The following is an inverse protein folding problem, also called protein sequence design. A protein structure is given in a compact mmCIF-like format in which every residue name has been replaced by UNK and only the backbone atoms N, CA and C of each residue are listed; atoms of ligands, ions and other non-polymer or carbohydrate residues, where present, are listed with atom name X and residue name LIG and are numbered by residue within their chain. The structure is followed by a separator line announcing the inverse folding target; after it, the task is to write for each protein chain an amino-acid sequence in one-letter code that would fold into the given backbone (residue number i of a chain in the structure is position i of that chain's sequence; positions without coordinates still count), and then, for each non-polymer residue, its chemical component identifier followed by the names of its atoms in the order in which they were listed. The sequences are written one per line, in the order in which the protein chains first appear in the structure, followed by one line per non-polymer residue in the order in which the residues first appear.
data_IF_599945942483
#
_entry.id   IF_599945942483
#
_cell.length_a   1.000
_cell.length_b   1.000
_cell.length_c   1.000
_cell.angle_alpha   90.00
_cell.angle_beta   90.00
_cell.angle_gamma   90.00
#
_symmetry.space_group_name_H-M   'P 1'
#
loop_
_entity.id
_entity.type
_entity.pdbx_description
1 polymer ?
#
# COMPACT_ATOMS: atom_id res chain seq x y z
N UNK A 1 -45.37 6.60 -45.68
CA UNK A 1 -45.20 6.51 -44.57
C UNK A 1 -44.27 5.63 -43.95
N UNK A 2 -42.66 5.55 -43.80
CA UNK A 2 -41.97 4.03 -43.59
C UNK A 2 -42.00 4.16 -41.97
N UNK A 3 -42.54 3.57 -41.61
CA UNK A 3 -42.52 2.84 -40.04
C UNK A 3 -40.96 2.75 -39.55
N UNK A 4 -40.08 3.01 -39.09
CA UNK A 4 -38.57 2.86 -38.45
C UNK A 4 -38.93 1.86 -37.62
N UNK A 5 -38.75 0.79 -37.79
CA UNK A 5 -38.37 -0.24 -36.75
C UNK A 5 -37.71 -0.51 -35.41
N UNK A 6 -37.89 -0.44 -34.26
CA UNK A 6 -37.70 -0.21 -32.96
C UNK A 6 -36.19 -1.04 -33.14
N UNK A 7 -34.72 -0.49 -32.77
CA UNK A 7 -33.69 -1.39 -32.88
C UNK A 7 -33.85 -1.88 -31.46
N UNK A 8 -33.38 -3.46 -31.92
CA UNK A 8 -33.52 -4.16 -30.44
C UNK A 8 -32.65 -3.82 -29.08
N UNK A 9 -33.27 -4.26 -28.12
CA UNK A 9 -33.11 -4.41 -26.52
C UNK A 9 -31.63 -4.43 -26.34
N UNK A 10 -30.34 -5.01 -27.45
CA UNK A 10 -28.99 -5.55 -27.14
C UNK A 10 -28.49 -4.73 -26.49
N UNK A 11 -28.33 -3.12 -27.16
CA UNK A 11 -27.58 -1.65 -26.79
C UNK A 11 -27.59 -1.41 -25.47
N UNK A 12 -28.65 -1.78 -24.39
CA UNK A 12 -28.61 -1.48 -22.98
C UNK A 12 -27.70 -2.73 -22.78
N UNK A 13 -27.36 -4.12 -22.54
CA UNK A 13 -26.44 -4.67 -22.03
C UNK A 13 -24.46 -4.21 -22.22
N UNK A 14 -24.55 -3.33 -23.33
CA UNK A 14 -23.01 -2.97 -23.42
C UNK A 14 -22.61 -1.75 -22.53
N UNK A 15 -23.54 -1.43 -21.79
CA UNK A 15 -23.15 -0.55 -20.51
C UNK A 15 -22.07 -0.94 -19.23
N UNK A 16 -22.55 -1.67 -19.18
CA UNK A 16 -22.04 -2.64 -18.00
C UNK A 16 -20.03 -3.32 -18.56
N UNK A 17 -20.31 -3.01 -19.67
CA UNK A 17 -18.81 -3.38 -20.29
C UNK A 17 -18.25 -2.39 -21.07
N UNK A 18 -18.18 -1.14 -20.78
CA UNK A 18 -17.91 0.14 -21.83
C UNK A 18 -17.17 0.23 -20.99
N UNK A 19 -15.93 0.55 -21.37
CA UNK A 19 -14.39 1.28 -20.90
C UNK A 19 -14.57 2.44 -19.66
N UNK A 20 -15.92 2.93 -20.07
CA UNK A 20 -15.89 3.86 -18.97
C UNK A 20 -16.38 3.35 -17.49
N UNK A 21 -17.13 2.41 -17.87
CA UNK A 21 -18.33 1.46 -16.76
C UNK A 21 -17.10 1.23 -15.40
N UNK A 22 -17.62 1.82 -13.78
CA UNK A 22 -17.30 1.44 -13.18
C UNK A 22 -16.59 -0.01 -12.75
N UNK A 23 -17.11 -1.36 -13.21
CA UNK A 23 -16.77 -2.25 -13.71
C UNK A 23 -15.73 -2.13 -14.24
N UNK A 24 -14.96 -1.94 -15.21
CA UNK A 24 -13.83 -1.95 -15.98
C UNK A 24 -12.64 -0.87 -15.28
N UNK A 25 -13.40 0.22 -15.33
CA UNK A 25 -12.69 0.66 -13.76
C UNK A 25 -11.98 -0.11 -12.98
N UNK A 26 -12.69 -0.65 -11.89
CA UNK A 26 -12.03 -1.70 -10.91
C UNK A 26 -11.28 -2.34 -11.39
N UNK A 27 -11.86 -3.46 -12.53
CA UNK A 27 -10.55 -4.52 -13.27
C UNK A 27 -9.78 -3.75 -13.68
N UNK A 28 -9.65 -2.64 -14.37
CA UNK A 28 -8.12 -1.91 -14.24
C UNK A 28 -7.29 -1.39 -13.19
N UNK A 29 -7.94 -0.95 -12.49
CA UNK A 29 -7.43 -0.75 -10.98
C UNK A 29 -6.95 -2.07 -10.11
N UNK A 30 -7.21 -3.36 -10.51
CA UNK A 30 -6.93 -4.29 -10.00
C UNK A 30 -5.89 -5.06 -11.09
N UNK A 31 -5.91 -4.82 -11.91
CA UNK A 31 -4.66 -5.68 -12.72
C UNK A 31 -3.46 -4.35 -12.69
N UNK A 32 -3.45 -3.35 -11.97
CA UNK A 32 -2.93 -2.31 -12.20
C UNK A 32 -1.88 -2.61 -10.37
N UNK A 33 -2.81 -3.10 -9.58
CA UNK A 33 -2.45 -3.07 -8.29
C UNK A 33 -1.89 -4.64 -8.54
N UNK A 34 -1.60 -5.66 -9.25
CA UNK A 34 -1.18 -6.63 -9.20
C UNK A 34 0.23 -6.07 -9.88
N UNK A 35 -0.21 -5.91 -11.21
CA UNK A 35 1.35 -5.28 -11.47
C UNK A 35 2.26 -4.57 -10.87
N UNK A 36 1.82 -3.32 -9.95
CA UNK A 36 2.35 -3.12 -8.63
C UNK A 36 3.23 -3.86 -8.15
N UNK A 37 2.39 -4.54 -7.61
CA UNK A 37 2.93 -5.78 -6.54
C UNK A 37 3.73 -6.50 -7.23
N UNK A 38 4.00 -6.80 -8.16
CA UNK A 38 4.85 -7.84 -9.10
C UNK A 38 6.24 -6.86 -9.03
N UNK A 39 6.22 -5.64 -9.84
CA UNK A 39 7.35 -4.86 -9.61
C UNK A 39 7.98 -4.47 -8.05
N UNK A 40 7.18 -4.51 -6.93
CA UNK A 40 7.48 -4.87 -5.83
C UNK A 40 8.32 -5.71 -5.69
N UNK A 41 7.96 -7.00 -5.75
CA UNK A 41 8.50 -8.44 -5.18
C UNK A 41 9.51 -8.42 -5.82
N UNK A 42 9.49 -8.52 -6.87
CA UNK A 42 11.02 -8.39 -7.97
C UNK A 42 11.98 -7.37 -7.15
N UNK A 43 11.87 -6.00 -7.30
CA UNK A 43 12.70 -5.22 -6.81
C UNK A 43 12.92 -5.40 -5.28
N UNK A 44 12.13 -6.25 -4.50
CA UNK A 44 12.27 -6.17 -2.99
C UNK A 44 13.28 -7.57 -2.81
N UNK A 45 14.13 -8.00 -4.04
CA UNK A 45 14.57 -9.42 -3.55
C UNK A 45 15.78 -8.85 -3.15
N UNK A 46 16.46 -7.82 -3.05
CA UNK A 46 17.55 -7.60 -2.42
C UNK A 46 16.59 -6.63 -1.21
N UNK A 47 16.74 -7.29 -0.01
CA UNK A 47 15.96 -7.08 1.51
C UNK A 47 16.12 -5.68 1.90
N UNK A 48 17.36 -5.08 0.93
CA UNK A 48 17.67 -3.16 1.53
C UNK A 48 16.91 -2.68 0.87
N UNK A 49 16.47 -2.93 -0.52
CA UNK A 49 15.79 -2.41 -1.50
C UNK A 49 13.85 -1.56 -1.11
N UNK A 50 13.31 -2.72 -0.46
CA UNK A 50 12.03 -3.35 0.26
C UNK A 50 11.82 -1.36 0.52
N UNK A 51 12.36 -0.65 1.00
CA UNK A 51 12.05 0.80 1.38
C UNK A 51 11.57 1.49 0.08
N UNK A 52 12.60 1.47 -0.85
CA UNK A 52 12.26 2.11 -2.56
C UNK A 52 11.42 1.16 -2.70
N UNK A 53 10.92 0.18 -3.18
CA UNK A 53 9.80 -0.34 -3.88
C UNK A 53 8.72 -0.47 -2.80
N UNK A 54 8.38 -0.02 -1.44
CA UNK A 54 7.50 0.45 -0.56
C UNK A 54 7.25 2.22 -1.39
N UNK A 55 8.02 2.59 -1.48
CA UNK A 55 7.46 4.24 -1.55
C UNK A 55 7.27 4.19 -3.23
N UNK A 56 8.02 3.57 -4.03
CA UNK A 56 7.39 3.29 -5.69
C UNK A 56 6.25 2.65 -5.25
N UNK A 57 5.74 2.02 -5.17
CA UNK A 57 4.82 1.31 -4.99
C UNK A 57 3.20 2.16 -4.52
N UNK A 58 3.80 3.17 -3.55
CA UNK A 58 3.05 3.83 -2.85
C UNK A 58 2.95 5.30 -4.34
N UNK A 59 3.84 5.79 -4.76
CA UNK A 59 3.65 6.48 -5.66
C UNK A 59 2.72 6.20 -6.70
N UNK A 60 2.86 4.94 -7.79
CA UNK A 60 2.31 4.34 -9.13
C UNK A 60 1.50 3.78 -8.91
N UNK A 61 0.82 3.69 -7.52
CA UNK A 61 -0.51 3.44 -7.40
C UNK A 61 -1.70 4.68 -6.93
N UNK A 62 -0.88 6.15 -6.45
CA UNK A 62 -1.37 7.28 -6.69
C UNK A 62 -1.70 7.82 -8.02
N UNK A 63 -1.00 7.48 -8.86
CA UNK A 63 -0.89 7.72 -10.43
C UNK A 63 -1.66 7.21 -11.09
N UNK A 64 -1.47 5.73 -10.72
CA UNK A 64 -2.42 4.62 -11.48
C UNK A 64 -3.65 5.33 -11.35
N UNK A 65 -4.53 5.74 -9.85
CA UNK A 65 -5.65 6.26 -9.62
C UNK A 65 -6.05 7.57 -10.09
N UNK A 66 -5.41 8.31 -10.07
CA UNK A 66 -5.29 9.56 -10.66
C UNK A 66 -4.92 9.26 -12.74
N UNK A 67 -4.71 8.02 -13.28
CA UNK A 67 -4.86 8.11 -14.99
C UNK A 67 -3.40 8.79 -15.02
N UNK A 68 -2.86 9.38 -14.09
CA UNK A 68 -1.17 9.57 -14.90
C UNK A 68 -0.45 8.70 -15.11
N UNK A 69 0.17 8.64 -16.74
CA UNK A 69 1.25 8.00 -17.38
C UNK A 69 1.05 6.28 -17.28
N UNK A 70 1.79 5.72 -17.34
CA UNK A 70 2.05 4.14 -17.48
C UNK A 70 2.68 3.75 -16.16
N UNK A 71 2.11 2.65 -15.46
CA UNK A 71 2.50 2.37 -14.18
C UNK A 71 4.11 1.89 -13.84
N UNK A 72 4.37 0.95 -15.17
CA UNK A 72 6.04 0.36 -14.84
C UNK A 72 6.57 2.07 -14.99
N UNK A 73 6.62 2.83 -16.21
CA UNK A 73 7.48 3.98 -15.85
C UNK A 73 7.34 5.05 -14.35
N UNK A 74 6.00 5.05 -14.03
CA UNK A 74 5.62 5.98 -12.34
C UNK A 74 6.78 4.90 -11.62
N UNK A 75 6.60 3.69 -11.74
CA UNK A 75 7.52 3.10 -10.55
C UNK A 75 8.91 2.75 -10.69
N UNK A 76 9.75 2.82 -11.79
CA UNK A 76 10.71 2.68 -11.63
C UNK A 76 11.37 4.28 -11.58
N UNK A 77 10.53 5.51 -11.89
CA UNK A 77 11.28 6.58 -11.48
C UNK A 77 10.86 7.19 -9.99
N UNK A 78 9.73 6.82 -9.32
CA UNK A 78 9.70 6.67 -7.94
C UNK A 78 10.38 6.05 -7.43
N UNK A 79 10.71 4.61 -7.39
CA UNK A 79 12.28 3.49 -7.30
C UNK A 79 13.52 4.25 -7.03
N UNK A 80 14.01 4.96 -8.39
CA UNK A 80 15.30 5.55 -8.17
C UNK A 80 15.00 7.46 -7.62
N UNK A 81 14.14 7.82 -7.76
CA UNK A 81 14.53 9.28 -7.31
C UNK A 81 14.37 9.03 -5.21
N UNK A 82 13.48 8.16 -5.14
CA UNK A 82 13.37 7.94 -3.65
C UNK A 82 14.33 7.23 -2.95
N UNK A 83 15.53 6.16 -3.86
CA UNK A 83 16.14 5.33 -3.41
C UNK A 83 16.70 5.49 -2.10
N UNK A 84 17.76 6.59 -1.98
CA UNK A 84 18.53 6.58 -0.47
C UNK A 84 17.51 6.86 0.39
N UNK A 85 17.17 8.10 0.32
CA UNK A 85 16.09 8.55 1.64
C UNK A 85 14.90 7.07 1.95
N UNK A 86 14.52 6.32 1.02
CA UNK A 86 13.84 5.04 1.51
C UNK A 86 14.12 3.62 1.64
N UNK A 87 15.49 3.97 1.41
CA UNK A 87 16.30 2.74 1.94
C UNK A 87 16.86 2.93 3.08
N UNK A 88 17.59 4.36 3.82
CA UNK A 88 17.51 4.75 5.04
C UNK A 88 16.39 4.71 6.22
N UNK A 89 15.12 4.92 5.43
CA UNK A 89 13.78 4.81 6.42
C UNK A 89 13.33 3.06 6.53
N UNK A 90 13.72 2.23 5.58
CA UNK A 90 13.77 0.61 5.66
C UNK A 90 15.05 0.37 6.73
N UNK A 91 15.99 1.06 6.82
CA UNK A 91 16.84 0.41 7.57
C UNK A 91 16.51 0.69 9.19
N UNK A 92 15.76 1.88 9.15
CA UNK A 92 15.37 1.93 10.50
C UNK A 92 14.35 0.80 10.86
N UNK A 93 13.41 1.31 10.37
CA UNK A 93 12.12 0.25 10.36
C UNK A 93 12.12 -1.02 10.22
N UNK A 94 13.12 -1.72 9.30
CA UNK A 94 13.33 -3.01 9.64
C UNK A 94 13.83 -3.69 10.30
N UNK A 95 15.10 -3.05 11.02
CA UNK A 95 15.84 -2.99 12.54
C UNK A 95 14.80 -3.05 13.51
N UNK A 96 13.91 -1.76 13.66
CA UNK A 96 13.54 -1.95 14.81
C UNK A 96 12.32 -3.18 14.74
N UNK A 97 11.62 -3.50 13.33
CA UNK A 97 10.75 -4.74 13.18
C UNK A 97 11.68 -6.08 13.89
N UNK A 98 12.40 -6.19 12.76
CA UNK A 98 13.44 -7.77 13.68
C UNK A 98 13.31 -7.63 14.98
N UNK A 99 13.88 -6.54 15.60
CA UNK A 99 14.06 -6.57 17.06
C UNK A 99 12.94 -6.70 17.65
N UNK A 100 11.70 -5.87 17.29
CA UNK A 100 10.34 -6.28 17.92
C UNK A 100 9.91 -7.79 17.53
N UNK A 101 9.83 -8.20 16.65
CA UNK A 101 9.17 -9.59 16.27
C UNK A 101 10.52 -10.56 17.26
N UNK A 102 11.49 -10.43 17.11
CA UNK A 102 12.70 -11.16 18.04
C UNK A 102 11.95 -11.21 19.46
N UNK A 103 11.57 -10.26 20.15
CA UNK A 103 11.41 -9.56 21.62
C UNK A 103 10.08 -10.72 21.76
N UNK A 104 9.13 -10.61 20.84
CA UNK A 104 7.83 -11.11 20.41
C UNK A 104 7.98 -13.01 21.04
N UNK A 105 8.91 -13.07 19.97
CA UNK A 105 9.08 -14.27 19.96
C UNK A 105 10.27 -15.33 20.80
N UNK A 106 10.91 -14.58 21.50
CA UNK A 106 11.81 -15.40 22.09
C UNK A 106 12.15 -14.61 23.42
N UNK A 107 11.76 -13.49 23.94
CA UNK A 107 11.61 -12.59 25.18
C UNK A 107 10.58 -12.51 25.69
N UNK A 108 10.01 -14.20 26.53
CA UNK A 108 8.79 -14.35 27.30
C UNK A 108 9.03 -14.43 28.73
N UNK A 109 9.44 -12.56 28.61
CA UNK A 109 9.62 -12.02 30.28
C UNK A 109 8.49 -10.74 30.69
N UNK A 110 7.27 -11.27 31.48
CA UNK A 110 6.21 -11.14 31.38
C UNK A 110 6.36 -9.49 31.80
N UNK A 111 7.35 -8.42 32.68
CA UNK A 111 7.68 -7.03 32.98
C UNK A 111 7.47 -6.10 31.29
N UNK A 112 8.34 -7.14 30.51
CA UNK A 112 8.29 -6.20 29.13
C UNK A 112 7.05 -6.37 28.10
N UNK A 113 5.95 -6.96 28.74
CA UNK A 113 4.95 -6.82 27.82
C UNK A 113 4.51 -5.23 27.55
N UNK A 114 4.24 -4.41 28.31
CA UNK A 114 4.20 -3.02 28.11
C UNK A 114 4.98 -2.23 27.42
N UNK A 115 6.55 -2.64 27.51
CA UNK A 115 6.72 -1.85 26.58
C UNK A 115 7.05 -2.57 25.30
N UNK A 116 6.82 -3.60 25.08
CA UNK A 116 6.96 -4.27 23.78
C UNK A 116 5.19 -3.51 22.70
N UNK A 117 3.95 -3.96 23.61
CA UNK A 117 2.98 -2.84 22.92
C UNK A 117 3.13 -1.93 22.52
N UNK A 118 3.58 -0.68 23.41
CA UNK A 118 4.37 0.05 23.06
C UNK A 118 4.87 0.51 22.09
N UNK A 119 6.23 -0.18 21.84
CA UNK A 119 6.91 -0.02 20.78
C UNK A 119 6.62 -0.34 19.77
N UNK A 120 5.55 -1.33 19.61
CA UNK A 120 5.41 -2.25 18.40
C UNK A 120 3.68 -1.34 17.62
N UNK A 121 3.13 -0.72 18.87
CA UNK A 121 2.12 0.41 18.41
C UNK A 121 3.14 2.02 17.56
N UNK A 122 3.81 2.10 18.53
CA UNK A 122 5.11 3.31 17.78
C UNK A 122 5.46 3.08 16.40
N UNK A 123 5.75 1.28 16.13
CA UNK A 123 6.42 1.54 15.00
C UNK A 123 5.17 1.17 13.60
N UNK A 124 4.19 0.64 14.43
CA UNK A 124 3.25 0.63 13.36
C UNK A 124 2.46 2.12 12.98
N UNK A 125 2.03 3.05 13.74
CA UNK A 125 2.44 4.46 13.23
C UNK A 125 2.94 5.26 12.25
N UNK A 126 4.09 5.37 12.43
CA UNK A 126 5.44 5.18 11.77
C UNK A 126 5.83 4.50 10.45
N UNK A 127 5.38 3.51 9.95
CA UNK A 127 5.61 1.92 9.41
C UNK A 127 4.55 2.70 8.10
N UNK A 128 3.15 2.79 8.65
CA UNK A 128 2.02 3.18 8.46
C UNK A 128 2.43 4.44 6.97
N UNK A 129 3.13 5.30 7.71
CA UNK A 129 2.90 6.41 7.14
C UNK A 129 3.95 7.27 5.90
N UNK A 130 5.24 6.91 6.69
CA UNK A 130 6.66 6.90 6.12
C UNK A 130 6.96 6.66 4.45
N UNK A 131 5.97 5.77 3.98
CA UNK A 131 6.41 5.23 2.49
C UNK A 131 5.35 6.41 1.32
N UNK A 132 4.08 6.75 1.92
CA UNK A 132 3.08 7.47 1.68
C UNK A 132 3.92 8.78 1.43
N UNK A 133 4.20 9.33 2.96
CA UNK A 133 4.37 10.65 2.81
C UNK A 133 6.25 11.01 1.78
N UNK A 134 6.78 9.86 1.65
CA UNK A 134 8.22 9.86 1.18
C UNK A 134 8.06 10.15 -0.07
N UNK A 135 6.86 9.32 -0.95
CA UNK A 135 6.30 9.21 -2.17
C UNK A 135 5.92 10.73 -2.77
N UNK A 136 5.25 11.48 -1.74
CA UNK A 136 4.42 12.48 -2.00
C UNK A 136 4.76 14.01 -1.76
N UNK A 137 5.98 14.20 -0.87
CA UNK A 137 6.48 15.22 -0.17
C UNK A 137 8.38 15.19 -0.47
N UNK A 138 8.33 16.51 -0.85
CA UNK A 138 9.98 16.65 -0.81
C UNK A 138 10.49 17.37 0.35
N UNK A 139 11.40 16.03 1.49
CA UNK A 139 11.16 17.19 3.19
C UNK A 139 12.63 16.15 2.57
N UNK A 140 13.29 16.73 3.84
CA UNK A 140 14.52 16.24 4.52
C UNK A 140 14.05 14.78 5.21
N UNK A 141 15.57 14.24 5.09
CA UNK A 141 15.32 12.82 5.81
C UNK A 141 14.29 12.65 7.25
N UNK A 142 15.33 13.33 8.10
CA UNK A 142 14.50 13.90 9.53
C UNK A 142 13.05 14.43 9.40
N UNK A 143 12.77 15.05 8.74
CA UNK A 143 11.76 16.18 8.39
C UNK A 143 10.52 15.02 8.36
N UNK A 144 10.61 13.84 7.31
CA UNK A 144 9.55 13.26 6.73
C UNK A 144 9.84 12.29 7.45
N UNK A 145 10.35 11.37 8.24
CA UNK A 145 10.54 10.56 9.23
C UNK A 145 9.69 10.97 10.94
N UNK A 146 9.82 12.29 11.08
CA UNK A 146 9.00 12.99 12.16
C UNK A 146 7.42 13.13 11.63
N UNK A 147 7.34 12.96 10.49
CA UNK A 147 5.79 13.96 10.15
C UNK A 147 5.33 12.44 9.69
N UNK A 148 5.94 11.61 9.75
CA UNK A 148 5.28 9.82 9.70
C UNK A 148 4.48 9.77 11.25
N UNK A 149 5.38 9.99 12.48
CA UNK A 149 4.16 9.93 13.69
C UNK A 149 3.46 11.11 13.68
N UNK A 150 3.92 12.45 13.49
CA UNK A 150 2.69 13.29 13.39
C UNK A 150 1.50 13.06 12.99
N UNK A 151 1.52 12.81 11.35
CA UNK A 151 0.47 12.51 10.55
C UNK A 151 -0.35 10.88 11.61
N UNK A 152 0.49 10.21 11.61
CA UNK A 152 -0.16 8.86 12.15
C UNK A 152 -0.87 9.02 13.24
N UNK A 153 -0.18 10.00 14.37
CA UNK A 153 -1.08 10.20 15.71
C UNK A 153 -2.21 11.46 15.52
N UNK A 154 -2.00 12.57 14.29
CA UNK A 154 -2.96 13.48 14.39
C UNK A 154 -3.86 12.66 13.55
N UNK A 155 -3.79 11.63 12.59
CA UNK A 155 -5.14 11.47 11.94
C UNK A 155 -5.21 9.15 12.47
N UNK A 156 -5.38 9.45 13.88
CA UNK A 156 -5.02 8.02 14.60
C UNK A 156 -6.87 6.85 13.80
N UNK A 157 -7.81 7.71 13.89
CA UNK A 157 -9.00 6.90 13.53
C UNK A 157 -7.83 6.52 11.77
N UNK A 158 -7.66 7.25 10.62
CA UNK A 158 -6.72 6.48 9.52
C UNK A 158 -6.02 5.80 9.92
N UNK A 159 -5.20 5.56 10.52
CA UNK A 159 -4.09 5.01 10.72
C UNK A 159 -4.35 3.58 11.35
N UNK A 160 -5.66 3.69 12.56
CA UNK A 160 -6.50 2.15 12.92
C UNK A 160 -6.77 1.63 12.06
N UNK A 161 -7.33 2.40 10.86
CA UNK A 161 -8.70 1.59 9.59
C UNK A 161 -7.35 1.34 8.56
N UNK A 162 -6.15 1.69 8.55
CA UNK A 162 -5.17 0.88 7.46
C UNK A 162 -4.53 0.11 8.19
N UNK A 163 -4.29 -0.02 9.51
CA UNK A 163 -3.61 -1.28 10.53
C UNK A 163 -4.75 -2.31 10.51
N UNK A 164 -5.17 -1.96 10.53
CA UNK A 164 -6.63 -3.12 10.55
C UNK A 164 -6.43 -3.79 9.15
N UNK A 165 -6.79 -2.91 7.94
CA UNK A 165 -6.84 -3.66 6.98
C UNK A 165 -5.62 -4.63 6.45
N UNK A 166 -4.51 -4.06 7.09
CA UNK A 166 -3.65 -4.74 6.75
C UNK A 166 -3.35 -5.93 7.61
N UNK A 167 -3.63 -5.81 9.03
CA UNK A 167 -3.96 -7.17 9.78
C UNK A 167 -4.62 -8.08 9.28
N UNK A 168 -5.88 -7.72 8.82
CA UNK A 168 -6.78 -8.85 8.00
C UNK A 168 -6.20 -9.37 7.00
N UNK A 169 -4.97 -8.62 6.50
CA UNK A 169 -3.97 -9.52 5.16
C UNK A 169 -3.44 -9.91 5.90
N UNK A 170 -2.58 -9.58 6.68
CA UNK A 170 -1.74 -10.53 7.23
C UNK A 170 -1.99 -11.82 7.88
N UNK A 171 -3.64 -12.22 8.48
CA UNK A 171 -4.08 -13.02 9.36
C UNK A 171 -5.01 -13.64 7.80
N UNK A 172 -5.31 -13.74 6.59
CA UNK A 172 -5.35 -14.54 5.50
C UNK A 172 -3.89 -15.00 4.93
N UNK A 173 -2.92 -14.33 5.23
CA UNK A 173 -1.46 -14.60 4.73
C UNK A 173 -1.50 -16.10 5.58
N UNK A 174 -1.27 -15.94 6.97
CA UNK A 174 -0.99 -16.63 8.02
C UNK A 174 -1.92 -17.74 8.13
N UNK A 175 -3.66 -17.72 7.84
CA UNK A 175 -4.43 -19.00 8.10
C UNK A 175 -4.12 -19.71 6.47
N UNK A 176 -3.95 -18.81 5.38
CA UNK A 176 -3.66 -19.62 4.41
C UNK A 176 -2.77 -20.55 4.19
N UNK A 177 -1.38 -20.23 4.89
CA UNK A 177 -0.67 -20.98 5.25
C UNK A 177 -0.89 -22.42 6.08
N UNK A 178 -1.50 -21.80 6.96
CA UNK A 178 -2.04 -23.35 7.93
C UNK A 178 -3.23 -24.21 7.32
N UNK A 179 -3.90 -23.73 6.45
CA UNK A 179 -5.38 -24.28 6.96
C UNK A 179 -5.18 -24.56 5.12
N UNK A 180 -5.09 -23.81 3.73
CA UNK A 180 -5.19 -23.95 2.05
C UNK A 180 -3.97 -23.22 1.90
N UNK A 181 -2.97 -23.95 1.36
CA UNK A 181 -1.63 -23.78 0.82
C UNK A 181 -1.46 -23.12 -0.64
N UNK A 182 -2.55 -23.27 -0.86
CA UNK A 182 -3.08 -23.31 -2.44
C UNK A 182 -3.45 -21.51 -2.72
N UNK A 183 -3.89 -21.14 -1.68
CA UNK A 183 -4.43 -19.62 -1.79
C UNK A 183 -3.61 -18.96 -1.04
N UNK A 184 -2.51 -19.22 -1.13
CA UNK A 184 -1.08 -18.04 -0.85
C UNK A 184 -0.30 -17.64 -1.99
N UNK A 185 -0.73 -18.27 -3.08
CA UNK A 185 -0.29 -17.90 -4.51
C UNK A 185 -1.12 -16.69 -4.97
N UNK A 186 -2.37 -17.05 -4.18
CA UNK A 186 -3.48 -16.16 -4.71
C UNK A 186 -3.44 -14.65 -3.74
N UNK A 187 -3.27 -15.04 -2.72
CA UNK A 187 -2.82 -13.64 -1.70
C UNK A 187 -1.64 -13.23 -2.33
N UNK A 188 -0.10 -13.78 -2.26
CA UNK A 188 1.47 -13.17 -2.89
C UNK A 188 0.91 -12.97 -4.01
N UNK A 189 -0.08 -13.18 -5.08
CA UNK A 189 -0.26 -12.39 -6.04
C UNK A 189 -0.63 -10.82 -6.26
N UNK A 190 -2.12 -11.21 -5.49
CA UNK A 190 -3.20 -9.45 -5.24
C UNK A 190 -2.24 -8.85 -3.97
N UNK A 191 -1.70 -9.22 -3.31
CA UNK A 191 -0.12 -8.74 -2.52
C UNK A 191 -0.66 -7.44 -1.97
N UNK A 192 0.61 -7.14 -1.68
CA UNK A 192 0.31 -5.71 -0.81
C UNK A 192 0.47 -4.48 -1.57
N UNK A 193 0.39 -4.51 -2.97
CA UNK A 193 -0.33 -3.71 -3.83
C UNK A 193 -1.50 -3.52 -4.41
N UNK A 194 -2.29 -4.40 -3.92
CA UNK A 194 -3.75 -3.90 -3.74
C UNK A 194 -3.79 -3.57 -2.29
N UNK A 195 -3.38 -3.63 -0.99
CA UNK A 195 -3.27 -2.83 0.21
C UNK A 195 -2.78 -1.30 -0.07
N UNK A 196 -1.79 -1.40 -0.58
CA UNK A 196 -1.66 0.10 -1.33
C UNK A 196 -2.61 0.96 -1.85
N UNK A 197 -3.30 0.63 -2.97
CA UNK A 197 -4.23 0.71 -3.87
C UNK A 197 -5.66 1.15 -2.65
N UNK A 198 -5.65 0.30 -1.87
CA UNK A 198 -6.87 0.68 -0.57
C UNK A 198 -6.35 1.80 -0.16
N UNK A 199 -5.24 1.97 0.35
CA UNK A 199 -4.73 3.06 1.80
C UNK A 199 -4.22 4.38 0.49
N UNK A 200 -3.75 4.50 -0.53
CA UNK A 200 -4.13 5.66 -1.69
C UNK A 200 -5.14 6.85 -0.96
N UNK A 201 -6.65 5.92 -1.37
CA UNK A 201 -7.55 7.20 -1.31
C UNK A 201 -7.62 8.17 0.25
N UNK A 202 -7.00 7.01 1.32
CA UNK A 202 -7.51 7.58 2.66
C UNK A 202 -5.93 8.56 3.01
N UNK A 203 -4.88 8.30 2.57
CA UNK A 203 -3.84 9.07 2.36
C UNK A 203 -4.14 10.59 1.60
N UNK A 204 -4.38 10.26 0.50
CA UNK A 204 -4.77 11.61 -0.74
C UNK A 204 -6.12 12.74 0.64
N UNK A 205 -7.12 11.90 0.67
CA UNK A 205 -8.05 12.19 1.62
C UNK A 205 -7.11 13.43 3.01
N UNK A 206 -5.92 12.68 3.50
CA UNK A 206 -5.75 13.36 4.77
C UNK A 206 -4.30 14.96 3.96
N UNK A 207 -3.77 14.13 3.05
CA UNK A 207 -2.88 15.09 2.22
C UNK A 207 -3.70 16.10 1.62
N UNK A 208 -4.31 16.14 1.17
CA UNK A 208 -5.23 17.72 0.37
C UNK A 208 -5.27 18.63 1.41
N UNK A 209 -5.54 18.72 2.99
CA UNK A 209 -5.39 19.46 3.67
C UNK A 209 -4.20 20.22 3.48
N UNK A 210 -3.20 19.69 3.60
CA UNK A 210 -1.55 20.35 3.48
C UNK A 210 -1.09 20.83 1.92
N UNK A 211 -1.69 20.60 1.02
CA UNK A 211 -1.71 20.73 -0.07
C UNK A 211 -1.80 22.22 -0.87
N UNK A 212 -2.21 22.72 0.10
CA UNK A 212 -3.00 24.24 -0.24
C UNK A 212 -1.78 25.21 -0.91
#
# INVERSE_FOLDING_TARGET
MKTIAALPSRLVRMKFLSPDSGFMRGLSDAVDAIWINILMLVTSIPIITIGAALTAGHDAARRSLAGEGTVTRNYFTAFRSNFVKATGYWLIFGIAGAISVYSWIVLQITPLLIPKFALSIVWVIGFEWIWALQSRFENSFWRTLGNAFVFGVSNIGHTLGMAAIDAIYIALLVGSWFYMPQGLFLLLVLGYGTMIMIHVPIFEHVFRKYMK
#
